data_IF_514507820253
#
_entry.id   IF_514507820253
#
_cell.length_a   1.000
_cell.length_b   1.000
_cell.length_c   1.000
_cell.angle_alpha   90.00
_cell.angle_beta   90.00
_cell.angle_gamma   90.00
#
_symmetry.space_group_name_H-M   'P 1'
#
loop_
_entity.id
_entity.type
_entity.pdbx_description
1 polymer ?
#
# COMPACT_ATOMS: atom_id res chain seq x y z
N UNK A 1 -11.01 -8.03 6.87
CA UNK A 1 -11.90 -6.29 7.21
C UNK A 1 -13.23 -6.73 7.02
N UNK A 2 -14.30 -6.51 8.16
CA UNK A 2 -15.36 -6.30 8.15
C UNK A 2 -15.88 -5.04 7.69
N UNK A 3 -16.24 -4.30 6.30
CA UNK A 3 -16.68 -3.32 6.12
C UNK A 3 -18.22 -3.35 6.61
N UNK A 4 -18.85 -3.50 7.65
CA UNK A 4 -20.36 -3.10 7.87
C UNK A 4 -20.60 -1.17 7.39
N UNK A 5 -21.07 -1.91 6.52
CA UNK A 5 -22.32 -0.27 5.70
C UNK A 5 -23.12 -0.22 5.85
N UNK A 6 -23.70 0.93 6.44
CA UNK A 6 -25.14 0.46 7.66
C UNK A 6 -26.54 -0.24 6.67
N UNK A 7 -25.81 -0.35 5.26
CA UNK A 7 -27.13 -1.09 4.68
C UNK A 7 -27.18 -2.02 3.80
N UNK A 8 -27.50 -2.84 3.94
CA UNK A 8 -27.68 -4.09 2.61
C UNK A 8 -27.67 -3.77 1.17
N UNK A 9 -28.17 -2.95 1.12
CA UNK A 9 -28.08 -1.78 -0.11
C UNK A 9 -27.09 -1.31 -0.96
N UNK A 10 -26.06 -0.51 0.09
CA UNK A 10 -24.54 -0.44 0.52
C UNK A 10 -23.43 -0.95 0.36
N UNK A 11 -24.31 -2.32 0.78
CA UNK A 11 -23.08 -3.81 0.96
C UNK A 11 -23.00 -4.16 -0.16
N UNK A 12 -24.06 -4.55 -1.08
CA UNK A 12 -24.34 -4.81 -2.43
C UNK A 12 -23.84 -3.68 -3.67
N UNK A 13 -23.71 -2.79 -3.57
CA UNK A 13 -23.51 -1.92 -4.05
C UNK A 13 -21.95 -1.47 -4.16
N UNK A 14 -21.51 -1.75 -3.00
CA UNK A 14 -20.06 -2.16 -2.54
C UNK A 14 -19.31 -3.08 -3.54
N UNK A 15 -20.00 -4.54 -3.57
CA UNK A 15 -19.50 -5.61 -4.14
C UNK A 15 -19.55 -5.39 -5.73
N UNK A 16 -20.73 -4.72 -6.07
CA UNK A 16 -20.55 -4.68 -7.35
C UNK A 16 -19.51 -3.87 -7.75
N UNK A 17 -19.34 -2.68 -7.27
CA UNK A 17 -17.90 -1.30 -7.64
C UNK A 17 -16.96 -2.41 -7.15
N UNK A 18 -16.69 -3.44 -6.31
CA UNK A 18 -15.37 -3.82 -6.15
C UNK A 18 -15.09 -5.14 -7.41
N UNK A 19 -15.93 -5.84 -7.70
CA UNK A 19 -15.69 -6.56 -8.65
C UNK A 19 -15.46 -5.87 -10.41
N UNK A 20 -15.90 -4.93 -10.45
CA UNK A 20 -15.83 -3.99 -11.51
C UNK A 20 -14.46 -3.13 -11.56
N UNK A 21 -13.78 -2.71 -10.35
CA UNK A 21 -13.05 -1.66 -10.40
C UNK A 21 -11.57 -2.24 -10.15
N UNK A 22 -11.61 -3.48 -9.18
CA UNK A 22 -10.67 -4.47 -8.27
C UNK A 22 -9.71 -4.68 -9.57
N UNK A 23 -10.43 -5.50 -10.60
CA UNK A 23 -9.12 -5.63 -11.52
C UNK A 23 -8.50 -4.88 -12.23
N UNK A 24 -9.07 -3.36 -12.74
CA UNK A 24 -8.23 -1.99 -13.04
C UNK A 24 -7.31 -1.78 -12.22
N UNK A 25 -7.77 -1.60 -10.62
CA UNK A 25 -6.89 -1.46 -9.94
C UNK A 25 -5.84 -1.83 -9.83
N UNK A 26 -5.79 -2.99 -10.35
CA UNK A 26 -4.49 -4.24 -10.15
C UNK A 26 -3.80 -3.78 -11.22
N UNK A 27 -4.07 -3.75 -12.57
CA UNK A 27 -4.13 -3.20 -14.09
C UNK A 27 -3.08 -2.18 -13.72
N UNK A 28 -3.69 -1.35 -13.62
CA UNK A 28 -3.17 -0.14 -13.11
C UNK A 28 -1.75 0.59 -12.72
N UNK A 29 -1.80 -0.64 -11.52
CA UNK A 29 -0.98 -0.50 -10.58
C UNK A 29 0.68 -0.95 -10.92
N UNK A 30 0.16 -2.09 -11.54
CA UNK A 30 1.15 -2.78 -11.90
C UNK A 30 1.67 -2.43 -13.11
N UNK A 31 0.94 -1.92 -14.16
CA UNK A 31 1.38 -1.45 -15.37
C UNK A 31 2.72 -0.03 -14.57
N UNK A 32 2.33 0.44 -13.69
CA UNK A 32 2.79 2.15 -12.98
C UNK A 32 4.12 0.88 -12.60
N UNK A 33 4.16 0.23 -11.59
CA UNK A 33 5.27 -0.16 -11.17
C UNK A 33 6.51 -0.99 -12.83
N UNK A 34 6.30 -1.36 -13.42
CA UNK A 34 6.62 -1.60 -14.79
C UNK A 34 7.17 -0.50 -15.48
N UNK A 35 6.36 0.46 -15.67
CA UNK A 35 6.85 1.90 -16.51
C UNK A 35 7.99 2.44 -15.16
N UNK A 36 7.95 2.39 -14.45
CA UNK A 36 9.22 3.02 -12.93
C UNK A 36 9.90 2.08 -13.46
N UNK A 37 10.35 0.73 -13.99
CA UNK A 37 11.83 -0.62 -14.10
C UNK A 37 11.31 -1.11 -12.86
N UNK A 38 10.74 -1.03 -12.13
CA UNK A 38 10.50 -2.04 -11.37
C UNK A 38 10.19 -3.52 -11.32
N UNK A 39 10.32 -4.09 -10.41
CA UNK A 39 9.72 -5.82 -10.33
C UNK A 39 8.96 -5.90 -9.15
N UNK A 40 7.60 -6.38 -9.44
CA UNK A 40 6.53 -7.15 -8.30
C UNK A 40 7.50 -8.67 -8.24
N UNK A 41 8.07 -8.81 -7.05
CA UNK A 41 8.99 -9.82 -6.82
C UNK A 41 7.47 -10.77 -5.47
N UNK A 42 6.53 -10.20 -4.99
CA UNK A 42 5.55 -10.92 -4.59
C UNK A 42 4.03 -10.59 -4.35
N UNK A 43 3.13 -11.08 -4.55
CA UNK A 43 2.02 -10.91 -3.75
C UNK A 43 1.49 -11.49 -3.19
N UNK A 44 1.29 -10.73 -1.27
CA UNK A 44 0.51 -12.27 -0.78
C UNK A 44 -0.45 -11.52 -0.08
N UNK A 45 -1.29 -12.09 0.50
CA UNK A 45 -2.18 -12.02 1.52
C UNK A 45 -1.65 -12.00 3.07
N UNK A 46 -1.34 -10.89 3.86
CA UNK A 46 -0.70 -11.49 5.29
C UNK A 46 -1.84 -10.61 6.12
N UNK A 47 -1.24 -11.23 7.71
CA UNK A 47 -2.13 -11.12 8.74
C UNK A 47 -1.20 -10.05 9.15
N UNK A 48 -1.68 -9.11 10.14
CA UNK A 48 -1.15 -8.14 10.89
C UNK A 48 -1.63 -8.19 12.29
N UNK A 49 -0.30 -7.13 13.45
CA UNK A 49 -0.97 -7.41 14.08
C UNK A 49 -2.09 -6.34 14.66
N UNK A 50 -3.09 -6.68 15.21
CA UNK A 50 -4.74 -6.21 15.66
C UNK A 50 -5.68 -7.23 14.47
N UNK A 51 -5.18 -8.28 14.18
CA UNK A 51 -6.42 -9.04 13.11
C UNK A 51 -6.25 -8.48 11.89
N UNK A 52 -5.81 -7.19 11.18
CA UNK A 52 -5.85 -7.02 10.25
C UNK A 52 -5.39 -8.07 9.11
N UNK A 53 -6.19 -8.08 7.89
CA UNK A 53 -5.62 -9.24 7.05
C UNK A 53 -5.77 -8.16 5.51
N UNK A 54 -4.78 -8.12 4.80
CA UNK A 54 -4.51 -7.67 4.00
C UNK A 54 -3.94 -8.15 2.55
N UNK A 55 -3.97 -7.53 1.85
CA UNK A 55 -2.50 -7.56 0.63
C UNK A 55 -1.65 -6.99 0.92
N UNK A 56 -0.96 -7.86 0.10
CA UNK A 56 0.78 -6.90 0.08
C UNK A 56 1.77 -6.87 -0.87
N UNK A 57 2.26 -6.29 -1.62
CA UNK A 57 2.70 -6.25 -2.88
C UNK A 57 4.39 -6.03 -2.18
N UNK A 58 5.21 -6.58 -2.87
CA UNK A 58 6.77 -6.42 -2.99
C UNK A 58 6.80 -6.14 -3.60
N UNK A 59 7.80 -4.50 -3.66
CA UNK A 59 8.42 -4.51 -5.26
C UNK A 59 9.89 -4.29 -4.83
N UNK A 60 10.60 -4.67 -5.58
CA UNK A 60 12.08 -4.53 -5.92
C UNK A 60 12.91 -3.79 -7.03
N UNK A 61 13.69 -2.96 -6.53
CA UNK A 61 14.72 -2.41 -7.81
C UNK A 61 15.55 -2.50 -8.12
N UNK A 62 15.90 -3.15 -9.38
CA UNK A 62 17.16 -3.84 -9.35
C UNK A 62 18.26 -3.13 -9.17
N UNK A 63 18.61 -1.88 -9.13
CA UNK A 63 19.75 -0.72 -8.92
C UNK A 63 18.59 0.32 -7.93
N UNK A 64 19.60 0.40 -6.69
CA UNK A 64 20.93 -0.58 -5.52
C UNK A 64 19.97 -1.68 -4.98
N UNK A 65 19.16 -2.11 -5.83
CA UNK A 65 19.02 -4.02 -5.14
C UNK A 65 17.81 -3.76 -3.86
N UNK A 66 17.11 -2.81 -4.18
CA UNK A 66 15.73 -2.24 -2.66
C UNK A 66 15.09 -3.27 -3.07
N UNK A 67 14.13 -3.90 -1.85
CA UNK A 67 12.83 -4.07 -1.32
C UNK A 67 11.89 -3.16 -0.96
N UNK A 68 10.84 -2.91 -1.28
CA UNK A 68 9.64 -2.03 -0.73
C UNK A 68 8.25 -3.20 -0.61
N UNK A 69 8.16 -3.21 0.56
CA UNK A 69 6.46 -4.07 0.87
C UNK A 69 5.50 -3.02 1.18
N UNK A 70 4.71 -3.03 -0.48
CA UNK A 70 3.30 -1.92 0.20
C UNK A 70 2.12 -2.81 0.53
N UNK A 71 1.81 -2.18 1.36
CA UNK A 71 0.34 -2.90 2.29
C UNK A 71 -0.82 -2.08 1.50
N UNK A 72 -1.83 -2.58 0.26
CA UNK A 72 -2.91 -2.21 -0.43
C UNK A 72 -4.08 -2.35 0.30
N UNK A 73 -4.47 -2.98 1.58
CA UNK A 73 -5.34 -3.24 1.93
C UNK A 73 -6.88 -2.11 2.02
N UNK A 74 -5.96 -0.74 2.40
CA UNK A 74 -6.45 0.52 2.78
C UNK A 74 -6.77 0.77 1.29
N UNK A 75 -6.14 1.02 0.33
CA UNK A 75 -6.38 1.49 -0.98
C UNK A 75 -8.17 1.17 -1.65
N UNK A 76 -8.07 -0.28 -1.27
CA UNK A 76 -9.83 -0.49 -1.77
C UNK A 76 -10.96 0.04 -0.64
N UNK A 77 -10.39 0.23 0.35
CA UNK A 77 -11.57 1.47 1.59
C UNK A 77 -11.37 2.88 0.86
N UNK A 78 -10.67 2.99 0.68
CA UNK A 78 -10.53 4.62 0.06
C UNK A 78 -11.12 4.69 -1.26
N UNK A 79 -10.85 3.64 -2.46
CA UNK A 79 -11.91 3.82 -3.01
C UNK A 79 -13.26 3.86 -3.01
N UNK A 80 -13.25 2.35 -2.04
CA UNK A 80 -14.98 2.93 -2.01
C UNK A 80 -15.53 4.03 -1.13
N UNK A 81 -15.13 4.35 -0.31
CA UNK A 81 -15.53 5.27 0.49
C UNK A 81 -15.58 6.52 0.31
N UNK A 82 -16.41 7.25 0.92
CA UNK A 82 -16.49 9.01 1.07
C UNK A 82 -14.98 9.49 1.99
N UNK A 83 -15.65 8.56 3.31
CA UNK A 83 -14.19 8.72 4.38
C UNK A 83 -14.33 7.66 4.90
N UNK A 84 -12.96 7.10 4.85
CA UNK A 84 -12.78 5.54 5.63
C UNK A 84 -12.69 5.23 7.22
N UNK A 85 -12.48 6.57 8.05
CA UNK A 85 -12.47 6.54 8.65
C UNK A 85 -13.52 6.99 9.76
N UNK A 86 -14.14 7.70 9.10
CA UNK A 86 -16.17 8.31 9.77
C UNK A 86 -16.71 6.37 10.21
N UNK A 87 -17.54 6.72 10.96
CA UNK A 87 -18.07 5.80 11.50
C UNK A 87 -19.64 6.67 12.13
N UNK A 88 -20.71 6.19 11.05
CA UNK A 88 -20.82 4.95 10.28
C UNK A 88 -19.95 5.51 8.91
N UNK A 89 -19.39 4.00 8.46
CA UNK A 89 -18.39 4.34 7.20
C UNK A 89 -19.08 4.37 6.10
N UNK A 90 -19.77 4.81 4.99
CA UNK A 90 -19.95 5.14 3.89
C UNK A 90 -19.43 4.71 2.34
N UNK A 91 -20.74 4.05 1.65
CA UNK A 91 -19.83 4.54 0.03
C UNK A 91 -20.08 5.60 0.12
N UNK A 92 -19.25 5.64 -1.06
CA UNK A 92 -19.10 6.99 -2.25
C UNK A 92 -19.99 6.76 -3.29
N UNK A 93 -21.36 7.49 -3.33
CA UNK A 93 -22.55 7.07 -4.31
C UNK A 93 -22.34 7.42 -5.51
N UNK A 94 -20.61 8.26 -5.37
CA UNK A 94 -20.41 8.93 -6.94
C UNK A 94 -19.74 7.73 -7.95
N UNK A 95 -19.41 6.86 -7.11
CA UNK A 95 -18.42 5.58 -7.69
C UNK A 95 -19.18 4.86 -8.80
N UNK A 96 -20.85 5.34 -8.63
CA UNK A 96 -21.61 4.58 -9.68
C UNK A 96 -21.37 5.58 -11.11
N UNK A 97 -20.32 6.73 -11.14
CA UNK A 97 -20.48 7.28 -12.56
C UNK A 97 -18.71 6.97 -12.38
N UNK A 98 -19.05 6.27 -14.05
CA UNK A 98 -17.79 5.63 -14.20
C UNK A 98 -16.09 6.61 -14.55
N UNK A 99 -16.68 8.04 -14.53
CA UNK A 99 -15.36 8.79 -15.16
C UNK A 99 -15.04 8.90 -14.19
N UNK A 100 -16.22 9.43 -13.07
CA UNK A 100 -15.30 9.72 -11.57
C UNK A 100 -14.78 8.58 -10.85
N UNK A 101 -15.52 7.39 -11.30
CA UNK A 101 -14.51 5.99 -10.11
C UNK A 101 -13.38 5.83 -11.32
N UNK A 102 -13.43 6.07 -12.44
CA UNK A 102 -11.92 5.87 -13.10
C UNK A 102 -10.75 6.98 -12.02
N UNK A 103 -11.28 8.06 -11.94
CA UNK A 103 -10.41 9.25 -11.81
C UNK A 103 -9.78 9.31 -9.97
N UNK A 104 -10.50 8.63 -9.28
CA UNK A 104 -10.84 8.29 -7.93
C UNK A 104 -9.65 7.11 -7.59
N UNK A 105 -9.49 6.38 -8.71
CA UNK A 105 -8.75 5.10 -8.96
C UNK A 105 -7.54 5.67 -9.50
N UNK A 106 -7.15 6.68 -10.57
CA UNK A 106 -6.11 6.88 -10.91
C UNK A 106 -5.28 7.81 -9.75
N UNK A 107 -6.27 8.66 -9.02
CA UNK A 107 -5.65 9.14 -8.04
C UNK A 107 -4.86 8.67 -7.05
N UNK A 108 -5.51 7.08 -6.56
CA UNK A 108 -5.05 6.05 -5.58
C UNK A 108 -3.96 5.48 -6.52
N UNK A 109 -3.88 5.23 -7.39
CA UNK A 109 -2.94 4.54 -8.12
C UNK A 109 -1.78 4.93 -7.74
N UNK A 110 -1.79 6.80 -8.77
CA UNK A 110 -1.18 6.97 -8.42
C UNK A 110 -0.26 7.54 -7.26
N UNK A 111 -0.81 7.68 -6.14
CA UNK A 111 -0.54 8.27 -4.51
C UNK A 111 0.24 6.82 -4.65
N UNK A 112 -0.03 5.54 -5.12
CA UNK A 112 0.65 4.59 -4.31
C UNK A 112 1.96 4.08 -5.94
N UNK A 113 1.91 4.63 -6.49
CA UNK A 113 3.20 4.95 -7.42
C UNK A 113 3.96 5.81 -7.28
N UNK A 114 3.41 7.10 -6.51
CA UNK A 114 4.92 8.25 -5.69
C UNK A 114 5.40 7.28 -4.82
N UNK A 115 5.17 6.41 -4.00
CA UNK A 115 5.56 5.88 -2.78
C UNK A 115 7.24 4.59 -3.76
N UNK A 116 6.47 3.92 -4.62
CA UNK A 116 7.61 3.07 -5.38
C UNK A 116 7.99 4.07 -6.43
N UNK A 117 8.18 4.97 -6.62
CA UNK A 117 8.89 6.06 -7.39
C UNK A 117 9.98 6.30 -6.33
N UNK A 118 9.89 6.72 -5.16
CA UNK A 118 10.69 7.03 -4.41
C UNK A 118 12.18 5.79 -4.49
N UNK A 119 11.53 4.63 -4.30
CA UNK A 119 12.46 3.68 -4.47
C UNK A 119 13.09 3.59 -5.80
N UNK A 120 12.66 3.74 -7.07
CA UNK A 120 12.98 3.71 -8.48
C UNK A 120 14.26 5.14 -8.51
N UNK A 121 14.25 6.11 -7.91
CA UNK A 121 14.82 7.57 -7.99
C UNK A 121 15.67 7.79 -7.14
N UNK A 122 15.62 6.66 -5.80
CA UNK A 122 16.81 7.03 -4.98
C UNK A 122 18.31 5.87 -4.88
N UNK A 123 18.95 6.97 -4.36
CA UNK A 123 20.60 5.98 -4.69
C UNK A 123 21.26 5.69 -2.75
N UNK A 124 19.97 5.87 -1.47
CA UNK A 124 20.91 6.15 -0.58
C UNK A 124 19.35 5.89 0.91
N UNK A 125 19.57 5.01 1.62
CA UNK A 125 18.56 4.80 2.60
C UNK A 125 18.38 6.13 3.21
N UNK A 126 18.65 7.01 2.88
CA UNK A 126 18.99 8.52 3.70
C UNK A 126 17.75 9.65 2.44
N UNK A 127 18.37 9.11 1.31
CA UNK A 127 17.26 10.14 0.70
C UNK A 127 15.84 9.12 0.48
N UNK A 128 15.91 8.03 0.66
CA UNK A 128 14.23 6.79 0.63
C UNK A 128 13.42 7.88 1.89
N UNK A 129 14.16 8.14 2.53
CA UNK A 129 13.72 8.09 3.93
C UNK A 129 13.17 9.97 3.76
N UNK A 130 13.60 10.57 3.47
CA UNK A 130 13.74 12.20 2.99
C UNK A 130 12.40 12.38 2.33
N UNK A 131 12.53 11.61 0.88
CA UNK A 131 11.32 11.02 -0.21
C UNK A 131 10.06 10.51 0.60
N UNK A 132 10.05 9.88 1.10
CA UNK A 132 9.06 9.19 1.61
C UNK A 132 8.44 10.26 2.87
N UNK A 133 9.64 10.67 3.60
CA UNK A 133 8.59 11.85 4.57
C UNK A 133 8.13 13.19 3.93
N UNK A 134 8.35 13.32 2.62
CA UNK A 134 7.40 14.53 2.28
C UNK A 134 6.84 13.66 1.41
N UNK A 135 6.49 13.02 0.82
CA UNK A 135 4.88 12.00 0.22
C UNK A 135 4.24 11.56 1.25
N UNK A 136 4.72 11.36 2.56
CA UNK A 136 3.89 10.90 3.90
C UNK A 136 2.66 12.31 4.50
N UNK A 137 3.04 13.82 4.00
CA UNK A 137 2.49 14.75 4.25
C UNK A 137 1.60 14.76 3.62
N UNK A 138 1.45 14.60 2.12
CA UNK A 138 0.42 14.61 1.31
C UNK A 138 -0.36 12.77 1.59
N UNK A 139 0.04 11.86 2.52
CA UNK A 139 -0.87 11.02 2.52
C UNK A 139 -1.54 10.47 4.05
N UNK A 140 -3.24 10.47 4.31
CA UNK A 140 -3.15 10.65 5.64
C UNK A 140 -2.72 9.51 6.47
N UNK A 141 -2.13 8.90 5.37
CA UNK A 141 -1.61 7.43 7.01
C UNK A 141 -0.21 6.57 6.02
N UNK A 142 0.91 7.65 6.07
CA UNK A 142 2.32 6.33 5.52
C UNK A 142 2.71 5.91 6.39
N UNK A 143 3.48 4.62 6.96
CA UNK A 143 3.96 3.99 8.08
C UNK A 143 4.97 3.68 7.29
N UNK A 144 5.91 3.99 7.40
CA UNK A 144 8.06 3.63 6.92
C UNK A 144 8.54 2.61 8.13
N UNK A 145 8.84 1.18 7.94
CA UNK A 145 9.36 0.60 8.12
C UNK A 145 11.07 0.34 7.90
N UNK A 146 11.82 0.47 8.62
CA UNK A 146 13.08 0.24 8.19
C UNK A 146 13.59 -1.08 8.44
N UNK A 147 13.73 -2.11 7.92
CA UNK A 147 14.11 -3.40 8.12
C UNK A 147 15.73 -2.98 8.58
N UNK A 148 16.12 -3.08 10.01
CA UNK A 148 17.91 -2.69 9.73
C UNK A 148 17.92 -4.33 9.70
N UNK A 149 19.01 -4.42 9.11
CA UNK A 149 19.97 -6.06 8.60
C UNK A 149 20.61 -6.11 10.24
N UNK A 150 19.60 -7.56 10.54
CA UNK A 150 20.12 -7.58 12.04
C UNK A 150 21.25 -8.77 11.99
N UNK A 151 22.27 -8.18 11.44
CA UNK A 151 23.56 -8.63 11.70
C UNK A 151 24.33 -7.77 12.74
N UNK A 152 23.64 -8.10 13.96
CA UNK A 152 24.62 -7.98 15.27
C UNK A 152 25.63 -8.88 15.23
N UNK A 153 27.03 -8.71 15.04
CA UNK A 153 27.41 -9.85 15.16
C UNK A 153 27.82 -10.47 17.01
N UNK A 154 26.97 -11.79 16.99
CA UNK A 154 27.42 -12.57 18.52
C UNK A 154 28.52 -12.40 19.39
N UNK A 155 28.63 -11.51 20.15
CA UNK A 155 29.93 -11.06 20.78
C UNK A 155 30.01 -12.71 21.74
N UNK A 156 31.21 -13.63 21.35
CA UNK A 156 31.26 -14.58 22.00
C UNK A 156 31.74 -14.26 23.45
N UNK A 157 30.36 -14.54 24.47
CA UNK A 157 31.05 -14.42 25.58
C UNK A 157 32.52 -14.70 26.14
N UNK A 158 33.05 -14.48 26.33
CA UNK A 158 34.71 -15.61 27.08
C UNK A 158 34.16 -15.77 28.46
N UNK A 159 33.96 -16.88 28.56
CA UNK A 159 33.92 -17.45 30.22
C UNK A 159 35.38 -16.99 30.37
N UNK A 160 35.46 -15.98 31.90
CA UNK A 160 36.60 -16.28 32.83
C UNK A 160 35.92 -16.85 33.98
N UNK A 161 36.99 -18.53 33.37
CA UNK A 161 37.06 -19.23 35.05
C UNK A 161 38.20 -18.43 35.93
N UNK A 162 37.99 -18.40 36.79
CA UNK A 162 38.90 -18.30 38.36
C UNK A 162 37.83 -18.86 39.58
#
# INVERSE_FOLDING_TARGET
MKYDFPTQGEMLAAMAITAKWLPELVIRFEKGIADLGLEIESKQIRRYDGNEVGPVCTIKSKHPGWTLELRLGNTLAEFLTIDRDARPVRLDPRLLDDGFASKKLDDLVNGRLDIARVLATSRSPKEIRRKMVKIGKNMARLRIWEMLDDKKPRKKRRKRDR
#
